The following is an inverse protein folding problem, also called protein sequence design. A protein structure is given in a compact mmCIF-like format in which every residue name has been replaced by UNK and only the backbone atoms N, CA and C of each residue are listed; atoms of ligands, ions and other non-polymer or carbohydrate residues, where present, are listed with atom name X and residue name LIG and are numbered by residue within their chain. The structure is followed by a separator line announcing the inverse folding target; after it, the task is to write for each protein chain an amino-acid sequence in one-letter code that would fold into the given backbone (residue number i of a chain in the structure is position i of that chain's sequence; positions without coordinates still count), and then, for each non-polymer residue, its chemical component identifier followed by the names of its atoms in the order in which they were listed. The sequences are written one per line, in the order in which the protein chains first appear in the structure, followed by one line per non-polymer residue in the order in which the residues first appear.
data_IF_732572216776
#
_entry.id   IF_732572216776
#
_cell.length_a   1.000
_cell.length_b   1.000
_cell.length_c   1.000
_cell.angle_alpha   90.00
_cell.angle_beta   90.00
_cell.angle_gamma   90.00
#
_symmetry.space_group_name_H-M   'P 1'
#
loop_
_entity.id
_entity.type
_entity.pdbx_description
1 polymer ?
#
# COMPACT_ATOMS: atom_id res chain seq x y z
N UNK A 1 30.42 79.39 35.30
CA UNK A 1 30.94 78.56 34.29
C UNK A 1 30.11 77.91 33.87
N UNK A 2 29.57 77.91 32.53
CA UNK A 2 28.38 76.66 32.08
C UNK A 2 28.14 75.33 31.95
N UNK A 3 27.88 75.06 32.75
CA UNK A 3 28.12 73.38 33.05
C UNK A 3 27.44 72.66 31.38
N UNK A 4 28.63 72.06 30.90
CA UNK A 4 27.90 71.10 30.28
C UNK A 4 26.76 69.96 30.88
N UNK A 5 25.39 70.30 30.83
CA UNK A 5 24.62 69.83 31.02
C UNK A 5 24.22 68.21 30.26
N UNK A 6 24.88 67.50 29.27
CA UNK A 6 25.04 66.47 28.81
C UNK A 6 25.72 65.50 29.94
N UNK A 7 26.21 65.90 30.53
CA UNK A 7 27.57 65.13 31.15
C UNK A 7 26.53 64.29 32.42
N UNK A 8 26.47 63.26 32.86
CA UNK A 8 25.53 61.89 33.39
C UNK A 8 26.53 61.27 33.93
N UNK A 9 26.17 60.54 35.07
CA UNK A 9 27.23 59.27 35.90
C UNK A 9 28.48 59.68 36.29
N UNK A 10 29.10 59.09 37.06
CA UNK A 10 30.28 59.31 37.45
C UNK A 10 30.33 58.28 38.97
N UNK A 11 31.89 59.25 39.43
CA UNK A 11 31.81 58.68 40.95
C UNK A 11 31.02 59.43 41.82
N UNK A 12 30.46 58.72 43.33
CA UNK A 12 29.62 59.13 44.10
C UNK A 12 29.81 60.76 44.50
N UNK A 13 31.37 61.25 44.59
CA UNK A 13 31.71 62.31 44.88
C UNK A 13 31.56 63.72 44.23
N UNK A 14 31.27 62.84 43.09
CA UNK A 14 30.49 64.46 41.61
C UNK A 14 29.56 64.56 41.55
N UNK A 15 28.67 64.14 42.48
CA UNK A 15 27.06 64.45 42.69
C UNK A 15 26.29 64.56 41.10
N UNK A 16 26.95 63.78 40.11
CA UNK A 16 26.37 64.11 38.72
C UNK A 16 24.92 63.87 38.37
N UNK A 17 23.65 63.97 38.08
CA UNK A 17 22.38 63.23 37.65
C UNK A 17 22.78 62.24 37.59
N UNK A 18 21.99 61.12 37.58
CA UNK A 18 22.53 59.85 37.22
C UNK A 18 21.90 59.52 35.76
N UNK A 19 22.18 58.84 34.79
CA UNK A 19 21.80 58.73 33.48
C UNK A 19 20.85 57.94 33.01
N UNK A 20 19.53 58.59 32.76
CA UNK A 20 18.77 57.72 32.10
C UNK A 20 19.50 56.69 30.96
N UNK A 21 19.00 55.22 31.87
CA UNK A 21 19.06 54.20 30.66
C UNK A 21 17.90 54.05 29.87
N UNK A 22 17.90 54.43 28.51
CA UNK A 22 16.50 54.34 27.69
C UNK A 22 17.02 52.75 27.73
N UNK A 23 16.63 51.68 28.13
CA UNK A 23 15.91 50.42 27.96
C UNK A 23 15.50 50.29 26.67
N UNK A 24 16.64 50.50 25.70
CA UNK A 24 15.74 49.93 24.11
C UNK A 24 14.85 48.62 24.11
N UNK A 25 13.57 49.05 24.49
CA UNK A 25 12.62 47.08 24.58
C UNK A 25 13.09 47.07 23.06
N UNK A 26 13.62 45.97 22.71
CA UNK A 26 13.40 45.49 21.10
C UNK A 26 12.70 44.47 21.09
N UNK A 27 11.22 45.48 21.03
CA UNK A 27 9.72 45.22 20.60
C UNK A 27 9.88 43.84 18.78
N UNK A 28 10.99 44.60 18.13
CA UNK A 28 11.17 44.09 16.92
C UNK A 28 11.43 42.98 17.01
N UNK A 29 12.32 41.83 17.78
CA UNK A 29 12.75 40.46 17.49
C UNK A 29 11.44 39.82 18.43
N UNK A 30 10.51 40.04 19.15
CA UNK A 30 9.65 39.43 19.98
C UNK A 30 8.28 39.13 18.48
N UNK A 31 8.04 40.19 18.07
CA UNK A 31 7.07 40.22 16.94
C UNK A 31 7.75 38.99 15.45
N UNK A 32 8.46 39.04 15.34
CA UNK A 32 9.61 38.74 14.00
C UNK A 32 9.60 37.06 14.72
N UNK A 33 9.89 36.74 15.99
CA UNK A 33 9.52 35.33 16.15
C UNK A 33 8.25 34.81 16.16
N UNK A 34 7.39 35.79 16.45
CA UNK A 34 5.76 35.22 16.34
C UNK A 34 5.45 35.14 14.85
N UNK A 35 5.62 36.10 14.20
CA UNK A 35 5.59 35.61 12.62
C UNK A 35 6.10 34.08 12.23
N UNK A 36 7.28 33.67 12.55
CA UNK A 36 7.95 32.58 11.80
C UNK A 36 7.69 31.48 12.55
N UNK A 37 7.14 31.74 13.88
CA UNK A 37 6.31 30.57 14.37
C UNK A 37 4.69 30.37 13.67
N UNK A 38 4.30 31.65 13.53
CA UNK A 38 2.99 31.02 12.52
C UNK A 38 3.01 30.50 11.43
N UNK A 39 3.74 31.06 10.59
CA UNK A 39 4.35 29.86 8.96
C UNK A 39 4.73 29.10 9.43
N UNK A 40 5.53 28.36 10.51
CA UNK A 40 6.04 27.29 10.54
C UNK A 40 4.68 26.21 10.82
N UNK A 41 3.40 26.79 11.49
CA UNK A 41 2.12 25.80 11.56
C UNK A 41 1.86 26.02 10.15
N UNK A 42 1.56 27.23 9.80
CA UNK A 42 0.85 27.06 8.65
C UNK A 42 1.63 25.93 7.42
N UNK A 43 2.66 25.79 7.23
CA UNK A 43 3.13 25.01 6.62
C UNK A 43 3.06 23.50 7.32
N UNK A 44 2.95 23.57 8.30
CA UNK A 44 2.71 21.75 8.75
C UNK A 44 1.49 21.54 8.94
N UNK A 45 0.68 22.55 9.05
CA UNK A 45 -1.18 22.14 9.21
C UNK A 45 -1.14 21.81 7.50
N UNK A 46 -0.66 22.59 6.33
CA UNK A 46 -0.63 22.56 4.66
C UNK A 46 -0.17 21.11 4.21
N UNK A 47 1.17 20.67 4.80
CA UNK A 47 1.65 19.96 4.61
C UNK A 47 0.97 18.32 5.53
N UNK A 48 0.84 18.43 6.43
CA UNK A 48 0.04 17.01 7.29
C UNK A 48 -1.34 17.22 6.38
N UNK A 49 -1.92 17.93 6.02
CA UNK A 49 -3.29 17.92 4.90
C UNK A 49 -3.05 17.46 3.56
N UNK A 50 -1.77 17.61 3.15
CA UNK A 50 -1.68 17.05 1.77
C UNK A 50 -1.28 15.43 1.73
N UNK A 51 -0.18 15.36 3.01
CA UNK A 51 0.31 13.94 3.17
C UNK A 51 -1.48 13.02 3.36
N UNK A 52 -1.98 13.50 4.23
CA UNK A 52 -3.58 13.21 4.54
C UNK A 52 -3.90 12.60 3.03
N UNK A 53 -4.15 13.52 2.23
CA UNK A 53 -5.06 13.66 1.03
C UNK A 53 -4.09 12.61 -0.12
N UNK A 54 -3.02 12.74 -0.33
CA UNK A 54 -2.23 12.10 -0.79
C UNK A 54 -2.26 9.74 -0.33
N UNK A 55 -2.05 9.84 1.19
CA UNK A 55 -2.28 8.67 1.41
C UNK A 55 -3.87 8.39 1.26
N UNK A 56 -4.81 9.11 1.53
CA UNK A 56 -6.08 8.37 1.38
C UNK A 56 -6.35 8.55 -0.41
N UNK A 57 -5.58 9.24 -1.01
CA UNK A 57 -5.90 9.20 -2.58
C UNK A 57 -4.82 8.27 -3.51
N UNK A 58 -4.04 7.30 -2.46
CA UNK A 58 -3.39 5.56 -2.72
C UNK A 58 -4.63 4.68 -1.57
N UNK A 59 -5.07 4.87 -1.06
CA UNK A 59 -5.98 3.98 0.21
C UNK A 59 -7.55 4.00 -1.23
N UNK A 60 -7.88 4.88 -1.50
CA UNK A 60 -8.49 4.84 -2.51
C UNK A 60 -8.48 4.30 -3.71
N UNK A 61 -7.17 4.60 -4.80
CA UNK A 61 -7.15 3.63 -5.42
C UNK A 61 -6.75 2.09 -5.22
N UNK A 62 -6.11 1.90 -3.85
CA UNK A 62 -6.43 0.90 -3.65
C UNK A 62 -7.83 0.01 -3.57
N UNK A 63 -9.13 0.64 -3.03
CA UNK A 63 -10.32 0.66 -2.97
C UNK A 63 -11.25 0.74 -4.18
N UNK A 64 -10.39 1.40 -5.41
CA UNK A 64 -10.84 1.47 -6.34
C UNK A 64 -10.66 0.17 -7.75
N UNK A 65 -9.78 -0.62 -7.13
CA UNK A 65 -9.25 -2.09 -6.93
C UNK A 65 -10.12 -2.98 -6.75
N UNK A 66 -11.61 -3.03 -6.94
CA UNK A 66 -12.76 -3.86 -6.68
C UNK A 66 -12.07 -5.26 -5.89
N UNK A 67 -12.48 -4.57 -4.43
CA UNK A 67 -12.46 -5.77 -3.40
C UNK A 67 -13.76 -6.62 -4.12
N UNK A 68 -13.98 -7.47 -4.87
CA UNK A 68 -14.42 -8.79 -5.36
C UNK A 68 -14.03 -9.27 -3.52
N UNK A 69 -15.30 -9.40 -3.22
CA UNK A 69 -16.13 -10.49 -1.84
C UNK A 69 -15.07 -11.66 -1.86
N UNK A 70 -13.89 -11.89 -1.05
CA UNK A 70 -13.60 -13.15 -0.68
C UNK A 70 -14.28 -14.34 -1.65
N UNK A 71 -15.75 -14.37 -1.24
CA UNK A 71 -16.71 -14.87 -1.29
C UNK A 71 -17.53 -14.82 -2.84
N UNK A 72 -16.95 -13.67 -3.49
CA UNK A 72 -17.30 -13.22 -4.86
C UNK A 72 -16.56 -14.44 -5.50
N UNK A 73 -15.32 -14.22 -5.34
CA UNK A 73 -14.60 -14.95 -6.00
C UNK A 73 -13.82 -16.61 -5.51
N UNK A 74 -14.24 -16.79 -4.82
CA UNK A 74 -14.63 -18.42 -4.61
C UNK A 74 -15.47 -18.71 -5.34
N UNK A 75 -17.04 -18.01 -5.55
CA UNK A 75 -17.84 -18.43 -6.50
C UNK A 75 -17.37 -18.52 -7.93
N UNK A 76 -16.32 -17.25 -8.56
CA UNK A 76 -16.18 -17.27 -9.90
C UNK A 76 -15.32 -18.40 -9.98
N UNK A 77 -14.51 -19.34 -9.36
CA UNK A 77 -13.73 -20.38 -9.72
C UNK A 77 -13.91 -21.34 -9.37
N UNK A 78 -15.30 -21.82 -9.33
CA UNK A 78 -15.51 -23.57 -8.80
C UNK A 78 -15.31 -24.34 -9.98
N UNK A 79 -14.81 -25.76 -9.24
CA UNK A 79 -14.41 -26.98 -10.27
C UNK A 79 -15.23 -26.55 -11.73
N UNK A 80 -16.21 -26.34 -11.31
CA UNK A 80 -17.07 -26.46 -12.95
C UNK A 80 -16.43 -25.16 -13.98
N UNK A 81 -16.20 -23.86 -13.06
CA UNK A 81 -15.92 -22.82 -14.15
C UNK A 81 -14.49 -23.11 -14.31
N UNK A 82 -13.47 -23.87 -13.77
CA UNK A 82 -11.89 -24.35 -13.94
C UNK A 82 -12.10 -25.44 -14.95
N UNK A 83 -13.16 -26.34 -14.85
CA UNK A 83 -12.54 -27.20 -15.79
C UNK A 83 -14.01 -26.41 -17.03
N UNK A 84 -14.66 -25.74 -16.81
CA UNK A 84 -15.07 -25.55 -18.53
C UNK A 84 -13.89 -24.45 -18.99
N UNK A 85 -13.15 -23.48 -18.39
CA UNK A 85 -11.88 -22.41 -18.66
C UNK A 85 -11.14 -23.35 -19.46
N UNK A 86 -10.75 -24.30 -19.00
CA UNK A 86 -9.40 -25.20 -19.52
C UNK A 86 -9.65 -26.10 -20.51
N UNK A 87 -11.79 -26.31 -21.01
CA UNK A 87 -12.04 -26.96 -21.71
C UNK A 87 -11.89 -28.85 -21.18
N UNK A 88 -12.46 -28.79 -19.72
CA UNK A 88 -12.04 -30.29 -19.38
C UNK A 88 -10.64 -30.78 -18.55
N UNK A 89 -9.88 -29.87 -18.69
CA UNK A 89 -8.25 -30.33 -18.23
C UNK A 89 -7.83 -30.77 -19.24
N UNK A 90 -8.22 -30.74 -20.73
CA UNK A 90 -7.98 -30.99 -21.88
C UNK A 90 -5.80 -31.37 -21.80
N UNK A 91 -5.70 -32.55 -22.50
CA UNK A 91 -4.20 -32.26 -22.98
C UNK A 91 -3.86 -31.56 -23.96
N UNK A 92 -4.97 -30.81 -24.48
CA UNK A 92 -4.79 -29.83 -25.65
C UNK A 92 -3.73 -27.91 -24.61
N UNK A 93 -4.64 -28.65 -23.87
CA UNK A 93 -4.82 -27.38 -22.97
C UNK A 93 -3.58 -27.15 -21.97
N UNK A 94 -2.82 -28.72 -22.01
CA UNK A 94 -1.82 -28.36 -20.90
C UNK A 94 -0.75 -27.50 -20.87
N UNK A 95 -0.20 -26.72 -19.95
CA UNK A 95 1.01 -25.49 -20.05
C UNK A 95 2.42 -26.55 -19.93
N UNK A 96 2.16 -27.87 -18.57
CA UNK A 96 3.07 -28.30 -18.19
C UNK A 96 2.83 -28.88 -17.26
N UNK A 97 3.75 -29.83 -16.81
CA UNK A 97 3.32 -30.86 -16.04
C UNK A 97 4.65 -31.14 -14.85
N UNK A 98 4.59 -30.84 -13.26
CA UNK A 98 5.29 -31.29 -12.45
C UNK A 98 5.40 -31.95 -10.91
N UNK A 99 5.92 -31.87 -10.65
CA UNK A 99 5.86 -32.98 -9.37
C UNK A 99 4.48 -32.45 -8.14
N UNK A 100 4.08 -30.79 -8.91
CA UNK A 100 3.26 -30.83 -7.89
C UNK A 100 1.86 -30.47 -8.59
N UNK A 101 1.62 -31.02 -9.66
CA UNK A 101 0.49 -31.22 -10.60
C UNK A 101 0.67 -30.49 -12.10
N UNK A 102 -0.14 -30.77 -12.68
CA UNK A 102 -0.22 -30.27 -14.07
C UNK A 102 -1.02 -28.81 -14.34
N UNK A 103 -0.15 -28.10 -15.26
CA UNK A 103 -0.91 -27.05 -15.48
C UNK A 103 -1.65 -26.80 -16.65
N UNK A 104 -2.98 -25.78 -16.65
CA UNK A 104 -4.01 -25.97 -18.02
C UNK A 104 -3.54 -24.79 -18.61
N UNK A 105 -3.80 -23.87 -19.21
CA UNK A 105 -4.65 -22.73 -20.28
C UNK A 105 -5.69 -22.58 -20.11
N UNK A 106 -6.50 -21.57 -19.58
CA UNK A 106 -7.88 -21.40 -19.47
C UNK A 106 -7.85 -20.45 -20.40
N UNK A 107 -9.46 -20.33 -20.91
CA UNK A 107 -9.90 -18.91 -21.46
C UNK A 107 -11.34 -18.54 -20.69
N UNK A 108 -11.57 -17.56 -20.11
CA UNK A 108 -13.01 -17.36 -19.57
C UNK A 108 -12.90 -15.73 -19.46
N UNK A 109 -14.26 -15.14 -19.43
CA UNK A 109 -14.45 -14.10 -19.23
C UNK A 109 -14.54 -13.70 -17.42
N UNK A 110 -13.85 -12.44 -16.99
CA UNK A 110 -13.58 -11.92 -16.28
C UNK A 110 -14.63 -10.68 -16.26
N UNK A 111 -15.67 -10.19 -15.68
CA UNK A 111 -16.01 -8.86 -15.65
C UNK A 111 -16.25 -8.42 -17.25
N UNK A 112 -17.09 -9.21 -18.07
CA UNK A 112 -17.35 -8.92 -19.56
C UNK A 112 -15.81 -9.10 -20.86
N UNK A 113 -14.64 -8.66 -19.82
CA UNK A 113 -13.25 -9.14 -20.92
C UNK A 113 -12.93 -10.50 -20.69
N UNK A 114 -12.27 -10.81 -22.02
CA UNK A 114 -11.78 -12.50 -22.21
C UNK A 114 -10.26 -12.17 -21.69
N UNK A 115 -10.40 -13.04 -20.64
CA UNK A 115 -8.91 -13.40 -19.85
C UNK A 115 -8.66 -14.62 -20.07
N UNK A 116 -6.89 -14.45 -20.55
CA UNK A 116 -6.10 -15.85 -20.40
C UNK A 116 -5.67 -16.07 -18.94
N UNK A 117 -6.05 -17.02 -18.40
CA UNK A 117 -5.67 -17.70 -17.32
C UNK A 117 -4.67 -19.10 -17.28
N UNK A 118 -3.90 -19.09 -16.29
CA UNK A 118 -3.28 -20.65 -16.00
C UNK A 118 -3.66 -21.12 -14.52
N UNK A 119 -4.06 -22.65 -14.61
CA UNK A 119 -4.89 -22.89 -13.90
C UNK A 119 -3.74 -24.16 -13.39
N UNK A 120 -3.49 -23.99 -12.08
CA UNK A 120 -2.30 -25.24 -11.58
C UNK A 120 -3.27 -26.21 -11.15
N UNK A 121 -3.19 -27.18 -11.03
CA UNK A 121 -4.18 -28.57 -10.50
C UNK A 121 -3.05 -28.52 -9.52
N UNK A 122 -3.66 -28.83 -8.20
CA UNK A 122 -1.83 -29.56 -7.14
C UNK A 122 -2.48 -30.87 -7.08
N UNK A 123 -1.25 -32.07 -6.47
CA UNK A 123 -1.46 -33.37 -6.90
C UNK A 123 -1.72 -33.15 -5.35
N UNK A 124 -2.67 -33.46 -4.74
CA UNK A 124 -3.26 -33.88 -3.26
C UNK A 124 -2.52 -35.11 -2.91
N UNK A 125 -2.03 -36.16 -3.51
CA UNK A 125 -1.38 -37.41 -3.55
C UNK A 125 -0.27 -37.22 -2.88
N UNK A 126 0.40 -36.10 -2.84
CA UNK A 126 1.55 -35.62 -2.46
C UNK A 126 1.54 -35.22 -0.78
N UNK A 127 2.29 -36.16 0.29
CA UNK A 127 2.35 -35.63 1.47
C UNK A 127 2.55 -34.04 1.62
N UNK A 128 1.87 -33.87 2.16
CA UNK A 128 1.97 -32.13 2.64
C UNK A 128 1.22 -31.04 2.01
N UNK A 129 1.13 -31.12 0.29
CA UNK A 129 0.27 -31.13 -1.02
C UNK A 129 -0.72 -30.12 -0.05
N UNK A 130 -1.86 -30.14 0.78
CA UNK A 130 -2.53 -29.47 1.42
C UNK A 130 -2.13 -28.26 2.41
N UNK A 131 -1.32 -28.71 2.96
CA UNK A 131 -0.38 -27.59 3.78
C UNK A 131 0.14 -26.54 2.48
N UNK A 132 0.88 -27.32 2.21
CA UNK A 132 1.58 -26.02 0.77
C UNK A 132 0.89 -25.35 -0.18
N UNK A 133 -0.39 -25.97 0.04
CA UNK A 133 -1.06 -24.95 -1.23
C UNK A 133 -1.80 -23.32 0.10
N UNK A 134 -2.18 -23.97 1.36
CA UNK A 134 -2.32 -22.77 2.08
C UNK A 134 -1.40 -21.34 2.38
N UNK A 135 -0.31 -22.38 2.09
CA UNK A 135 1.01 -21.04 2.73
C UNK A 135 1.30 -20.64 1.10
N UNK A 136 0.89 -21.49 0.08
CA UNK A 136 0.64 -20.64 -0.85
C UNK A 136 -0.31 -19.64 -1.28
N UNK A 137 -1.14 -20.05 -1.49
CA UNK A 137 -2.53 -19.22 -1.09
C UNK A 137 -2.39 -17.49 -0.10
N UNK A 138 -1.63 -18.01 1.28
CA UNK A 138 -1.73 -16.59 2.36
C UNK A 138 -0.56 -15.75 1.20
N UNK A 139 0.65 -16.17 0.85
CA UNK A 139 2.25 -15.59 0.62
C UNK A 139 1.51 -15.21 -0.62
N UNK A 140 1.46 -15.50 -1.57
CA UNK A 140 1.17 -15.15 -3.03
C UNK A 140 -0.02 -13.99 -3.49
N UNK A 141 -0.64 -14.06 -2.28
CA UNK A 141 -2.00 -12.80 -2.17
C UNK A 141 -1.21 -11.63 -1.71
N UNK A 142 -0.22 -11.65 -0.87
CA UNK A 142 0.49 -10.65 0.05
C UNK A 142 1.35 -9.86 -1.13
N UNK A 143 2.18 -10.55 -1.74
CA UNK A 143 3.47 -10.65 -2.39
C UNK A 143 3.18 -9.65 -3.80
N UNK A 144 3.42 -8.24 -3.78
CA UNK A 144 3.32 -7.54 -5.06
C UNK A 144 5.13 -7.35 -5.95
N UNK A 145 5.12 -8.29 -6.49
CA UNK A 145 6.34 -8.01 -7.69
C UNK A 145 6.12 -8.46 -8.78
N UNK A 146 6.98 -6.87 -9.48
CA UNK A 146 6.40 -6.66 -10.77
C UNK A 146 7.02 -8.10 -11.58
N UNK A 147 7.92 -8.70 -11.10
CA UNK A 147 8.86 -9.84 -12.18
C UNK A 147 7.90 -11.06 -11.63
N UNK A 148 6.82 -11.19 -10.79
CA UNK A 148 5.91 -12.08 -10.17
C UNK A 148 4.75 -12.47 -10.87
N UNK A 149 4.04 -13.93 -11.70
CA UNK A 149 3.12 -13.79 -12.13
C UNK A 149 2.09 -13.47 -11.32
N UNK A 150 1.05 -12.67 -11.56
CA UNK A 150 -0.10 -12.21 -10.79
C UNK A 150 -0.98 -13.66 -10.37
N UNK A 151 -1.02 -13.75 -9.09
CA UNK A 151 -2.15 -14.85 -8.67
C UNK A 151 -3.30 -14.06 -8.93
N UNK A 152 -4.03 -14.83 -9.24
CA UNK A 152 -5.95 -14.18 -9.17
C UNK A 152 -6.93 -14.66 -8.17
N UNK A 153 -6.71 -16.22 -8.51
CA UNK A 153 -7.35 -16.82 -6.93
C UNK A 153 -7.05 -18.03 -6.17
N UNK A 154 -6.71 -18.39 -5.67
CA UNK A 154 -7.22 -19.97 -4.86
C UNK A 154 -8.38 -20.33 -4.80
N UNK A 155 -8.54 -21.81 -5.57
CA UNK A 155 -9.85 -22.58 -5.72
C UNK A 155 -9.53 -24.20 -4.53
N UNK A 156 -10.57 -24.45 -3.72
CA UNK A 156 -10.61 -25.43 -2.37
C UNK A 156 -11.97 -25.71 -2.35
N UNK A 157 -12.58 -26.62 -3.35
CA UNK A 157 -13.35 -27.83 -3.69
C UNK A 157 -13.70 -29.06 -3.78
N UNK A 158 -14.98 -29.26 -3.63
CA UNK A 158 -15.03 -30.76 -4.42
C UNK A 158 -15.10 -31.11 -6.07
N UNK A 159 -14.84 -32.12 -6.34
CA UNK A 159 -15.09 -32.57 -7.90
C UNK A 159 -16.35 -33.15 -8.16
N UNK A 160 -16.31 -33.38 -9.25
CA UNK A 160 -18.04 -33.90 -9.50
C UNK A 160 -17.87 -35.13 -8.98
N UNK A 161 -17.36 -36.30 -8.70
CA UNK A 161 -16.72 -37.37 -7.38
C UNK A 161 -16.56 -37.44 -6.28
N UNK A 162 -16.79 -36.04 -5.91
CA UNK A 162 -16.54 -35.60 -4.18
C UNK A 162 -15.01 -35.89 -3.80
N UNK A 163 -14.31 -35.85 -5.14
CA UNK A 163 -12.86 -36.02 -4.16
C UNK A 163 -12.27 -34.23 -4.16
N UNK A 164 -11.55 -34.14 -3.02
CA UNK A 164 -10.98 -32.67 -2.99
C UNK A 164 -10.25 -32.53 -3.82
N UNK A 165 -10.10 -31.34 -4.54
CA UNK A 165 -10.12 -30.56 -5.56
C UNK A 165 -9.34 -29.40 -5.34
N UNK A 166 -8.14 -28.86 -5.74
CA UNK A 166 -7.40 -27.83 -5.17
C UNK A 166 -6.69 -26.99 -6.46
N UNK A 167 -6.81 -25.81 -6.76
CA UNK A 167 -5.65 -25.39 -8.21
C UNK A 167 -5.47 -23.77 -7.55
N UNK A 168 -4.57 -23.29 -8.43
CA UNK A 168 -4.16 -21.98 -8.11
C UNK A 168 -4.20 -21.26 -9.57
N UNK A 169 -4.94 -20.40 -9.66
CA UNK A 169 -5.35 -19.64 -10.48
C UNK A 169 -4.33 -18.37 -10.94
N UNK A 170 -3.07 -18.11 -11.68
CA UNK A 170 -2.92 -17.34 -12.40
C UNK A 170 -3.08 -16.34 -13.54
N UNK A 171 -3.05 -15.20 -13.59
CA UNK A 171 -2.46 -15.07 -15.12
C UNK A 171 -1.57 -15.26 -15.71
N UNK A 172 -2.32 -15.15 -17.34
CA UNK A 172 -1.07 -15.98 -17.98
C UNK A 172 -0.19 -14.61 -19.11
N UNK A 173 0.95 -14.90 -18.84
CA UNK A 173 1.31 -14.45 -19.75
C UNK A 173 1.91 -14.56 -21.11
N UNK A 174 2.32 -14.24 -22.40
CA UNK A 174 2.38 -14.57 -23.08
C UNK A 174 4.25 -13.84 -23.14
N UNK A 175 4.69 -14.81 -23.28
CA UNK A 175 6.21 -14.58 -23.26
C UNK A 175 6.48 -15.07 -24.62
#
# INVERSE_FOLDING_TARGET
MNGNKKLCGGIPELQLQACDIIVMKDGKSEAFKFRVIIVCRIFFIIFSSLFLALNWRIKSKKKSSSTLSITDLIAKFSYKRLCWVTGGFSPDNLIGSGSFGPAYRGIGNLDQEEMIVAVKVLNLQRKGASKSFIAECNVLRNIWHQNLVKTLTCCSCMDYNGNEFKALVFEFIHI
#
